data_IF_565462933056
#
_entry.id   IF_565462933056
#
_cell.length_a   1.000
_cell.length_b   1.000
_cell.length_c   1.000
_cell.angle_alpha   90.00
_cell.angle_beta   90.00
_cell.angle_gamma   90.00
#
_symmetry.space_group_name_H-M   'P 1'
#
loop_
_entity.id
_entity.type
_entity.pdbx_description
1 polymer ?
#
# COMPACT_ATOMS: atom_id res chain seq x y z
N UNK A 1 -5.09 -22.54 6.42
CA UNK A 1 -4.76 -21.43 6.54
C UNK A 1 -3.52 -20.56 6.02
N UNK A 2 -3.34 -20.17 4.96
CA UNK A 2 -2.64 -19.53 4.05
C UNK A 2 -1.86 -18.33 4.77
N UNK A 3 -0.46 -18.60 5.49
CA UNK A 3 0.05 -17.62 6.28
C UNK A 3 0.35 -16.46 5.08
N UNK A 4 -0.51 -15.37 5.71
CA UNK A 4 -0.23 -14.62 4.44
C UNK A 4 1.22 -13.40 4.68
N UNK A 5 1.85 -13.59 5.72
CA UNK A 5 3.48 -13.37 6.20
C UNK A 5 4.18 -13.98 5.10
N UNK A 6 3.62 -15.28 4.39
CA UNK A 6 4.43 -15.98 2.75
C UNK A 6 4.44 -15.14 1.88
N UNK A 7 3.35 -14.34 1.80
CA UNK A 7 2.78 -13.75 0.37
C UNK A 7 4.03 -12.54 -0.22
N UNK A 8 4.04 -12.55 -1.20
CA UNK A 8 5.44 -11.58 -1.53
C UNK A 8 4.69 -10.42 -1.44
N UNK A 9 3.01 -10.12 -1.96
CA UNK A 9 2.73 -8.92 -2.05
C UNK A 9 2.17 -7.87 -0.77
N UNK A 10 2.24 -8.88 0.64
CA UNK A 10 2.17 -8.69 1.97
C UNK A 10 3.86 -7.95 1.97
N UNK A 11 4.88 -8.65 2.04
CA UNK A 11 6.03 -7.96 2.16
C UNK A 11 6.58 -7.57 1.73
N UNK A 12 6.31 -7.03 0.49
CA UNK A 12 6.35 -5.57 -0.39
C UNK A 12 5.53 -4.41 0.02
N UNK A 13 4.36 -4.97 0.80
CA UNK A 13 3.62 -3.74 1.25
C UNK A 13 4.19 -3.47 2.62
N UNK A 14 4.86 -3.72 3.21
CA UNK A 14 5.96 -4.20 4.89
C UNK A 14 6.76 -3.31 3.96
N UNK A 15 7.66 -3.44 3.42
CA UNK A 15 8.53 -2.86 2.85
C UNK A 15 8.16 -0.98 2.16
N UNK A 16 7.25 -0.98 1.80
CA UNK A 16 6.78 0.30 1.62
C UNK A 16 6.33 1.24 2.67
N UNK A 17 5.38 0.34 3.35
CA UNK A 17 5.03 1.01 4.96
C UNK A 17 6.47 1.66 5.29
N UNK A 18 7.34 0.80 5.55
CA UNK A 18 8.97 1.47 5.82
C UNK A 18 9.45 2.62 5.68
N UNK A 19 9.62 2.58 4.10
CA UNK A 19 9.46 3.63 2.88
C UNK A 19 9.04 4.85 3.41
N UNK A 20 7.62 4.98 3.50
CA UNK A 20 6.70 6.07 3.63
C UNK A 20 6.83 6.32 5.18
N UNK A 21 7.06 5.86 6.29
CA UNK A 21 7.60 5.90 7.38
C UNK A 21 8.66 6.94 7.67
N UNK A 22 9.57 6.51 6.65
CA UNK A 22 10.61 7.09 6.94
C UNK A 22 11.07 8.33 6.09
N UNK A 23 10.40 8.54 4.62
CA UNK A 23 9.89 9.66 3.97
C UNK A 23 9.00 10.78 4.66
N UNK A 24 8.22 10.27 5.67
CA UNK A 24 6.96 11.40 6.06
C UNK A 24 7.98 11.78 7.66
N UNK A 25 8.96 11.18 8.06
CA UNK A 25 10.02 11.70 9.15
C UNK A 25 10.33 13.54 8.49
N UNK A 26 10.95 13.58 7.30
CA UNK A 26 10.87 15.01 6.96
C UNK A 26 9.88 15.96 6.67
N UNK A 27 8.77 15.65 6.67
CA UNK A 27 7.76 16.85 6.86
C UNK A 27 7.62 17.49 7.06
N UNK A 28 6.75 18.30 7.22
CA UNK A 28 6.74 19.89 8.50
C UNK A 28 5.73 19.34 9.56
N UNK A 29 6.03 19.93 10.40
CA UNK A 29 5.33 19.56 11.89
C UNK A 29 3.49 20.05 11.80
N UNK A 30 3.61 20.84 10.96
CA UNK A 30 2.10 21.32 10.51
C UNK A 30 1.33 20.55 9.42
N UNK A 31 2.03 20.00 9.01
CA UNK A 31 1.01 18.54 7.91
C UNK A 31 1.08 17.51 9.20
N UNK A 32 1.55 17.55 10.08
CA UNK A 32 1.09 16.15 11.04
C UNK A 32 -0.10 15.51 11.06
N UNK A 33 -0.83 16.25 10.91
CA UNK A 33 -2.82 16.13 11.07
C UNK A 33 -3.57 15.61 9.56
N UNK A 34 -2.79 16.63 8.80
CA UNK A 34 -2.94 16.72 7.49
C UNK A 34 -2.28 15.49 6.60
N UNK A 35 -1.38 15.84 6.04
CA UNK A 35 -0.60 14.70 4.75
C UNK A 35 -0.24 14.07 5.83
N UNK A 36 0.54 14.27 6.51
CA UNK A 36 1.51 12.61 7.19
C UNK A 36 0.70 11.54 7.64
N UNK A 37 -0.55 12.05 8.60
CA UNK A 37 -0.97 11.13 8.79
C UNK A 37 -2.10 10.64 8.14
N UNK A 38 -2.37 10.82 7.23
CA UNK A 38 -2.87 10.37 5.62
C UNK A 38 -1.84 9.27 5.13
N UNK A 39 -0.94 9.81 4.79
CA UNK A 39 0.41 9.05 4.03
C UNK A 39 0.37 7.93 4.53
N UNK A 40 0.67 8.15 6.11
CA UNK A 40 0.95 6.47 6.78
C UNK A 40 -0.49 6.08 7.01
N UNK A 41 -1.62 6.32 6.95
CA UNK A 41 -2.14 5.35 6.76
C UNK A 41 -2.68 5.23 5.69
N UNK A 42 -2.56 5.27 4.79
CA UNK A 42 -2.71 4.77 3.51
C UNK A 42 -1.77 3.91 3.08
N UNK A 43 -0.35 4.06 3.59
CA UNK A 43 0.48 2.93 3.51
C UNK A 43 0.47 1.90 4.30
N UNK A 44 -0.45 1.77 5.47
CA UNK A 44 -0.43 0.94 6.60
C UNK A 44 -2.24 0.10 6.15
N UNK A 45 -2.59 0.60 5.84
CA UNK A 45 -4.21 0.49 5.33
C UNK A 45 -3.52 -0.98 4.06
N UNK A 46 -2.37 -1.04 2.84
CA UNK A 46 -2.19 -1.72 2.31
C UNK A 46 -1.69 -3.50 2.63
N UNK A 47 -0.93 -3.47 3.63
CA UNK A 47 -0.85 -4.93 4.16
C UNK A 47 -1.47 -5.45 5.34
N UNK A 48 -2.62 -4.18 5.33
CA UNK A 48 -3.58 -4.76 6.73
C UNK A 48 -5.01 -5.25 5.71
N UNK A 49 -5.17 -4.51 4.60
CA UNK A 49 -6.11 -5.29 4.21
C UNK A 49 -5.79 -6.45 3.55
N UNK A 50 -4.28 -6.70 2.77
CA UNK A 50 -3.79 -8.05 2.02
C UNK A 50 -4.02 -8.79 3.36
N UNK A 51 -3.62 -9.38 4.79
CA UNK A 51 -3.67 -9.71 5.74
C UNK A 51 -4.99 -10.18 5.99
N UNK A 52 -5.97 -9.18 6.49
CA UNK A 52 -7.06 -9.48 6.72
C UNK A 52 -8.50 -10.31 5.35
N UNK A 53 -7.64 -9.59 3.94
CA UNK A 53 -8.63 -10.45 2.97
C UNK A 53 -8.16 -11.69 3.22
N UNK A 54 -6.82 -12.19 3.23
CA UNK A 54 -6.21 -13.89 2.98
C UNK A 54 -7.28 -14.37 4.60
N UNK A 55 -7.00 -13.74 5.25
CA UNK A 55 -8.31 -14.41 6.93
C UNK A 55 -9.35 -14.51 6.21
N UNK A 56 -10.64 -14.36 5.31
CA UNK A 56 -11.79 -14.00 4.56
C UNK A 56 -11.80 -15.63 4.54
N UNK A 57 -13.75 -16.12 4.78
CA UNK A 57 -13.54 -17.55 4.45
C UNK A 57 -13.63 -17.87 2.82
N UNK A 58 -14.52 -16.68 2.24
CA UNK A 58 -14.93 -16.54 0.96
C UNK A 58 -14.03 -15.89 0.02
N UNK A 59 -14.18 -16.51 -1.12
CA UNK A 59 -13.31 -16.10 -1.90
C UNK A 59 -13.62 -14.24 -2.95
N UNK A 60 -14.68 -14.39 -2.90
CA UNK A 60 -15.46 -12.80 -2.85
C UNK A 60 -14.91 -12.01 -1.58
N UNK A 61 -14.72 -11.94 -0.64
CA UNK A 61 -14.75 -10.97 0.25
C UNK A 61 -13.23 -10.95 0.31
N UNK A 62 -12.35 -12.28 0.18
CA UNK A 62 -11.06 -12.05 -0.20
C UNK A 62 -10.48 -11.15 -0.86
N UNK A 63 -11.10 -11.18 -2.41
CA UNK A 63 -11.05 -10.02 -3.72
C UNK A 63 -11.30 -8.77 -2.73
N UNK A 64 -12.35 -8.48 -2.29
CA UNK A 64 -12.92 -7.22 -1.92
C UNK A 64 -11.87 -6.91 -1.28
N UNK A 65 -11.28 -7.29 -0.15
CA UNK A 65 -10.28 -6.83 0.65
C UNK A 65 -8.54 -6.26 -0.14
N UNK A 66 -8.59 -6.88 -1.00
CA UNK A 66 -7.37 -7.22 -2.02
C UNK A 66 -7.91 -5.91 -2.91
N UNK A 67 -9.03 -5.46 -3.34
CA UNK A 67 -9.01 -4.23 -3.86
C UNK A 67 -8.76 -2.97 -3.02
N UNK A 68 -9.56 -3.16 -1.79
CA UNK A 68 -9.60 -1.94 -1.07
C UNK A 68 -8.03 -1.57 -0.87
N UNK A 69 -7.08 -2.90 -0.40
CA UNK A 69 -5.64 -2.75 -0.40
C UNK A 69 -5.22 -1.97 -1.82
N UNK A 70 -5.87 -1.98 -3.31
CA UNK A 70 -5.17 -1.68 -3.92
C UNK A 70 -5.55 -0.21 -3.99
N UNK A 71 -6.62 0.48 -3.78
CA UNK A 71 -7.47 1.81 -3.59
C UNK A 71 -6.66 2.34 -3.09
N UNK A 72 -6.22 1.57 -2.02
CA UNK A 72 -5.45 2.47 -0.41
C UNK A 72 -3.68 2.42 -1.34
N UNK A 73 -3.38 1.75 -2.56
CA UNK A 73 -1.86 2.13 -3.18
C UNK A 73 -2.97 3.77 -3.84
N UNK A 74 -3.26 3.34 -4.71
CA UNK A 74 -3.83 4.93 -5.22
C UNK A 74 -4.02 6.58 -3.91
N UNK A 75 -4.46 6.23 -3.06
CA UNK A 75 -4.73 6.96 -2.28
C UNK A 75 -3.16 7.41 -2.09
N UNK A 76 -2.36 6.65 -1.33
CA UNK A 76 -1.07 6.78 -1.25
C UNK A 76 -0.12 7.46 -2.52
N UNK A 77 -0.25 7.21 -3.92
CA UNK A 77 0.30 7.83 -4.76
C UNK A 77 -0.60 9.06 -5.22
N UNK A 78 -1.54 9.25 -4.71
CA UNK A 78 -1.74 10.84 -4.72
C UNK A 78 -1.45 11.45 -3.87
N UNK A 79 -1.16 11.36 -2.35
CA UNK A 79 -0.89 11.92 -1.73
C UNK A 79 0.77 12.46 -1.53
N UNK A 80 1.67 11.73 -1.82
CA UNK A 80 2.79 11.59 -2.71
C UNK A 80 2.82 12.72 -3.54
N UNK A 81 1.86 12.61 -4.65
CA UNK A 81 2.22 13.49 -5.55
C UNK A 81 1.45 14.86 -5.02
N UNK A 82 0.77 15.30 -3.80
CA UNK A 82 0.50 16.00 -2.89
C UNK A 82 1.66 17.06 -2.32
N UNK A 83 2.12 16.34 -1.83
CA UNK A 83 3.85 16.11 -1.29
C UNK A 83 4.69 16.86 -2.37
N UNK A 84 4.72 16.44 -3.03
CA UNK A 84 5.70 16.94 -4.47
C UNK A 84 5.09 18.53 -4.89
N UNK A 85 3.97 18.57 -4.85
CA UNK A 85 3.36 19.64 -5.54
C UNK A 85 3.69 20.94 -4.91
N UNK A 86 3.38 20.72 -3.54
CA UNK A 86 3.30 21.70 -2.33
C UNK A 86 4.78 21.62 -1.88
N UNK A 87 5.82 20.69 -2.81
CA UNK A 87 7.64 20.88 -2.67
C UNK A 87 7.93 20.16 -1.03
N UNK A 88 6.92 19.71 -0.31
CA UNK A 88 7.30 18.83 1.17
C UNK A 88 8.45 17.94 0.84
N UNK A 89 8.46 17.09 -0.47
CA UNK A 89 9.39 15.82 -0.83
C UNK A 89 9.77 16.38 -2.18
N UNK A 90 11.40 16.28 -2.65
CA UNK A 90 11.96 16.39 -4.09
C UNK A 90 11.48 15.73 -5.17
N UNK A 91 11.00 15.86 -6.45
CA UNK A 91 11.01 14.62 -7.27
C UNK A 91 11.51 13.19 -6.77
N UNK A 92 13.06 14.10 -6.61
CA UNK A 92 13.95 12.26 -6.19
C UNK A 92 13.41 11.60 -5.63
N UNK A 93 13.14 12.07 -4.38
CA UNK A 93 12.53 11.30 -3.24
C UNK A 93 11.00 10.97 -3.39
N UNK A 94 10.05 11.43 -4.32
CA UNK A 94 8.91 11.07 -4.79
C UNK A 94 9.53 9.60 -5.65
N UNK A 95 10.20 9.76 -6.77
CA UNK A 95 10.45 8.70 -7.51
C UNK A 95 11.17 7.16 -6.91
N UNK A 96 11.57 7.54 -6.04
CA UNK A 96 12.15 6.46 -5.18
C UNK A 96 11.81 5.74 -4.59
N UNK A 97 10.26 6.53 -3.97
CA UNK A 97 9.11 5.87 -3.19
C UNK A 97 7.98 5.48 -4.19
N UNK A 98 7.97 6.03 -5.32
CA UNK A 98 7.12 4.89 -6.45
C UNK A 98 7.21 4.03 -7.01
N UNK A 99 9.02 4.07 -6.91
CA UNK A 99 9.38 2.98 -7.60
C UNK A 99 8.79 1.62 -6.66
N UNK A 100 8.71 1.62 -5.44
CA UNK A 100 8.55 0.93 -4.62
C UNK A 100 6.87 0.38 -4.47
N UNK A 101 6.13 1.49 -5.04
CA UNK A 101 4.79 1.71 -4.94
C UNK A 101 4.17 1.02 -6.05
N UNK A 102 4.84 1.00 -7.58
CA UNK A 102 4.79 0.35 -8.52
C UNK A 102 4.70 -1.16 -8.60
N UNK A 103 6.11 -1.60 -7.81
CA UNK A 103 6.59 -3.19 -7.18
C UNK A 103 5.57 -3.53 -7.01
N UNK A 104 4.99 -2.52 -5.43
CA UNK A 104 3.60 -3.63 -4.63
C UNK A 104 2.26 -3.54 -5.12
N UNK A 105 2.03 -2.59 -6.51
CA UNK A 105 1.00 -2.72 -7.22
C UNK A 105 0.89 -3.96 -7.94
N UNK A 106 1.78 -4.18 -8.96
CA UNK A 106 2.09 -4.94 -9.56
C UNK A 106 1.96 -6.14 -8.78
N UNK A 107 2.49 -6.95 -7.99
CA UNK A 107 2.72 -8.05 -7.31
C UNK A 107 1.17 -8.29 -7.22
N UNK A 108 0.71 -6.64 -5.64
CA UNK A 108 -0.35 -6.96 -5.59
C UNK A 108 -2.16 -7.07 -6.87
N UNK A 109 -1.73 -6.56 -7.76
CA UNK A 109 -3.00 -7.41 -8.97
C UNK A 109 -2.47 -8.81 -9.98
N UNK A 110 -1.42 -8.92 -9.46
CA UNK A 110 -0.78 -10.37 -9.93
C UNK A 110 -1.14 -11.36 -8.54
N UNK A 111 -1.22 -11.13 -7.55
CA UNK A 111 -2.07 -11.72 -6.47
C UNK A 111 -4.15 -12.04 -6.78
N UNK A 112 -4.12 -10.35 -6.92
CA UNK A 112 -5.89 -10.75 -7.29
C UNK A 112 -6.32 -11.35 -8.32
N UNK A 113 -5.69 -11.21 -9.08
CA UNK A 113 -5.86 -11.69 -10.85
C UNK A 113 -5.75 -14.03 -10.73
N UNK A 114 -4.85 -14.05 -9.67
CA UNK A 114 -4.60 -15.53 -8.98
C UNK A 114 -5.70 -15.83 -8.49
N UNK A 115 -6.20 -15.27 -7.38
CA UNK A 115 -6.64 -15.60 -6.74
C UNK A 115 -8.44 -15.56 -7.38
N UNK A 116 -8.89 -15.04 -8.43
CA UNK A 116 -10.05 -14.43 -8.90
C UNK A 116 -9.88 -16.03 -10.36
N UNK A 117 -9.00 -16.20 -10.57
CA UNK A 117 -8.65 -17.30 -11.34
C UNK A 117 -8.59 -19.08 -10.96
N UNK A 118 -7.79 -18.96 -9.40
CA UNK A 118 -8.23 -20.52 -8.59
C UNK A 118 -9.44 -20.72 -8.15
N UNK A 119 -9.50 -22.33 -7.73
CA UNK A 119 -10.34 -22.51 -6.91
C UNK A 119 -10.13 -22.71 -5.48
N UNK A 120 -9.67 -21.33 -4.80
CA UNK A 120 -8.71 -20.96 -3.52
C UNK A 120 -10.20 -20.58 -3.11
N UNK A 121 -10.33 -21.13 -1.81
CA UNK A 121 -12.40 -20.49 -1.39
C UNK A 121 -12.97 -20.02 -2.76
#
# INVERSE_FOLDING_TARGET
MTNYKSLDAWKKAMELVKEVYLLTKSFPKEELYALTSQTKRAAVSIPSNIAEGMGRNYKKDTIQFLHISRGSVYELETLLNIAVMVEIITEKRFNETCSKLDESIRILNGLITYIEKSNLK
#
